data_IF_884085073474
#
_entry.id   IF_884085073474
#
_cell.length_a   1.000
_cell.length_b   1.000
_cell.length_c   1.000
_cell.angle_alpha   90.00
_cell.angle_beta   90.00
_cell.angle_gamma   90.00
#
_symmetry.space_group_name_H-M   'P 1'
#
loop_
_entity.id
_entity.type
_entity.pdbx_description
1 polymer ?
#
# COMPACT_ATOMS: atom_id res chain seq x y z
N UNK A 1 4.83 -27.84 -88.66
CA UNK A 1 4.97 -26.92 -87.49
C UNK A 1 4.36 -26.71 -86.37
N UNK A 2 3.94 -27.58 -85.03
CA UNK A 2 2.87 -27.32 -83.95
C UNK A 2 3.18 -26.40 -82.89
N UNK A 3 2.35 -24.88 -82.85
CA UNK A 3 2.75 -24.52 -81.69
C UNK A 3 1.84 -24.80 -80.32
N UNK A 4 2.67 -25.51 -79.57
CA UNK A 4 1.42 -25.52 -78.33
C UNK A 4 1.35 -23.96 -77.56
N UNK A 5 0.08 -23.63 -77.32
CA UNK A 5 -0.09 -22.86 -76.38
C UNK A 5 0.04 -23.46 -74.68
N UNK A 6 0.63 -23.01 -73.83
CA UNK A 6 0.67 -23.21 -72.45
C UNK A 6 -0.32 -22.33 -71.79
N UNK A 7 -1.34 -22.36 -71.21
CA UNK A 7 -2.18 -21.49 -70.54
C UNK A 7 -1.85 -21.82 -68.68
N UNK A 8 -1.25 -20.77 -68.17
CA UNK A 8 -0.66 -20.73 -66.95
C UNK A 8 -2.06 -20.32 -66.09
N UNK A 9 -2.58 -21.17 -65.55
CA UNK A 9 -4.13 -20.77 -64.30
C UNK A 9 -3.05 -20.27 -62.89
N UNK A 10 -3.25 -18.92 -63.01
CA UNK A 10 -2.99 -19.24 -61.35
C UNK A 10 -4.01 -19.12 -59.98
N UNK A 11 -3.53 -19.90 -59.14
CA UNK A 11 -4.44 -20.67 -58.44
C UNK A 11 -3.90 -19.42 -57.50
N UNK A 12 -4.98 -18.58 -57.26
CA UNK A 12 -5.32 -17.50 -55.80
C UNK A 12 -5.54 -17.97 -54.55
N UNK A 13 -4.41 -18.21 -53.80
CA UNK A 13 -4.60 -18.82 -52.18
C UNK A 13 -5.69 -17.38 -51.64
N UNK A 14 -6.74 -17.52 -51.53
CA UNK A 14 -8.07 -17.18 -50.56
C UNK A 14 -7.15 -17.84 -49.55
N UNK A 15 -6.58 -16.34 -48.54
CA UNK A 15 -6.11 -16.42 -47.06
C UNK A 15 -7.16 -16.12 -46.25
N UNK A 16 -8.03 -16.78 -45.94
CA UNK A 16 -9.60 -16.69 -44.66
C UNK A 16 -8.94 -16.18 -43.33
N UNK A 17 -8.67 -14.61 -43.42
CA UNK A 17 -8.56 -14.15 -41.74
C UNK A 17 -8.96 -14.25 -40.93
N UNK A 18 -8.92 -15.24 -40.18
CA UNK A 18 -9.61 -15.73 -38.86
C UNK A 18 -10.01 -14.58 -38.23
N UNK A 19 -10.90 -13.73 -37.80
CA UNK A 19 -11.42 -12.49 -37.14
C UNK A 19 -11.04 -13.61 -35.70
N UNK A 20 -9.56 -12.71 -34.76
CA UNK A 20 -9.87 -13.85 -33.57
C UNK A 20 -10.72 -12.49 -32.59
N UNK A 21 -11.59 -12.90 -31.85
CA UNK A 21 -12.63 -12.08 -30.84
C UNK A 21 -11.39 -11.30 -30.17
N UNK A 22 -11.25 -10.08 -30.16
CA UNK A 22 -10.41 -9.21 -29.17
C UNK A 22 -11.29 -9.43 -27.86
N UNK A 23 -10.44 -9.84 -27.03
CA UNK A 23 -10.74 -10.31 -25.44
C UNK A 23 -11.66 -8.75 -24.89
N UNK A 24 -12.31 -8.90 -24.16
CA UNK A 24 -13.32 -8.17 -23.76
C UNK A 24 -11.89 -6.66 -22.45
N UNK A 25 -12.04 -5.62 -23.32
CA UNK A 25 -11.23 -4.93 -22.48
C UNK A 25 -11.31 -4.79 -20.76
N UNK A 26 -10.77 -5.20 -19.85
CA UNK A 26 -10.70 -5.38 -18.54
C UNK A 26 -10.98 -3.99 -18.27
N UNK A 27 -12.08 -3.32 -17.56
CA UNK A 27 -11.76 -2.40 -16.77
C UNK A 27 -10.49 -2.27 -15.56
N UNK A 28 -10.38 -1.00 -15.88
CA UNK A 28 -8.86 -0.27 -14.81
C UNK A 28 -9.58 -0.92 -13.72
N UNK A 29 -8.61 -1.18 -12.74
CA UNK A 29 -8.65 -1.66 -10.64
C UNK A 29 -9.22 -0.19 -10.41
N UNK A 30 -10.11 -0.30 -9.52
CA UNK A 30 -9.98 0.83 -8.71
C UNK A 30 -9.21 1.03 -7.74
N UNK A 31 -8.04 1.73 -8.24
CA UNK A 31 -6.77 2.11 -7.61
C UNK A 31 -7.47 3.07 -6.38
N UNK A 32 -6.66 2.92 -5.35
CA UNK A 32 -6.73 3.70 -3.79
C UNK A 32 -5.68 4.04 -3.53
N UNK A 33 -5.59 5.04 -2.77
CA UNK A 33 -4.22 5.72 -1.86
C UNK A 33 -3.30 4.99 -1.29
N UNK A 34 -2.12 4.60 -1.73
CA UNK A 34 -1.25 3.35 -1.28
C UNK A 34 -0.80 3.47 0.13
N UNK A 35 -1.51 3.94 1.15
CA UNK A 35 -1.18 3.77 2.35
C UNK A 35 -2.48 3.63 3.56
N UNK A 36 -2.22 2.94 4.44
CA UNK A 36 -3.41 2.78 5.47
C UNK A 36 -3.92 3.22 5.20
N UNK A 37 -5.74 3.20 5.99
CA UNK A 37 -6.67 3.75 6.04
C UNK A 37 -6.54 4.73 6.89
N UNK A 38 -7.50 5.93 6.67
CA UNK A 38 -7.73 6.52 7.72
C UNK A 38 -6.61 8.05 7.45
N UNK A 39 -5.53 7.13 7.09
CA UNK A 39 -4.19 8.30 7.26
C UNK A 39 -3.93 9.66 5.95
N UNK A 40 -3.69 10.75 6.34
CA UNK A 40 -3.95 11.30 5.19
C UNK A 40 -2.28 11.56 4.63
N UNK A 41 -2.13 12.00 3.57
CA UNK A 41 -0.56 12.05 3.37
C UNK A 41 -0.21 13.33 2.08
N UNK A 42 0.79 14.04 2.34
CA UNK A 42 0.83 15.00 1.11
C UNK A 42 1.15 14.27 -0.22
N UNK A 43 0.69 14.35 -1.38
CA UNK A 43 0.96 14.10 -2.65
C UNK A 43 1.51 15.23 -3.55
N UNK A 44 2.80 15.00 -3.87
CA UNK A 44 3.46 15.71 -5.11
C UNK A 44 3.71 15.59 -6.31
N UNK A 45 3.18 16.02 -7.71
CA UNK A 45 4.06 15.89 -9.15
C UNK A 45 4.43 17.15 -9.22
N UNK A 46 5.49 17.07 -10.06
CA UNK A 46 6.60 18.33 -10.76
C UNK A 46 6.73 17.64 -12.48
N UNK A 47 6.98 18.84 -13.15
CA UNK A 47 7.24 18.78 -14.35
C UNK A 47 8.57 18.27 -15.07
N UNK A 48 9.66 17.93 -14.15
CA UNK A 48 10.64 17.17 -14.25
C UNK A 48 10.91 15.73 -13.68
N UNK A 49 9.37 15.79 -12.88
CA UNK A 49 9.37 13.89 -12.16
C UNK A 49 9.60 13.30 -13.77
N UNK A 50 10.32 12.00 -12.69
CA UNK A 50 10.72 10.90 -13.67
C UNK A 50 10.26 9.44 -13.30
N UNK A 51 9.26 8.87 -13.95
CA UNK A 51 8.34 8.88 -15.06
C UNK A 51 7.55 10.34 -14.74
N UNK A 52 7.11 10.84 -15.46
CA UNK A 52 6.55 11.96 -15.88
C UNK A 52 5.10 12.41 -14.91
N UNK A 53 4.28 11.17 -14.85
CA UNK A 53 3.14 10.72 -14.25
C UNK A 53 3.53 10.36 -12.90
N UNK A 54 4.28 9.74 -12.00
CA UNK A 54 4.27 9.73 -10.89
C UNK A 54 4.17 10.32 -10.14
N UNK A 55 4.01 10.33 -8.56
CA UNK A 55 3.23 11.05 -7.87
C UNK A 55 4.26 10.52 -6.04
N UNK A 56 4.99 11.61 -6.08
CA UNK A 56 5.73 10.87 -4.59
C UNK A 56 4.70 11.93 -3.21
N UNK A 57 4.48 10.24 -2.41
CA UNK A 57 3.65 10.93 -1.21
C UNK A 57 5.01 10.94 0.37
N UNK A 58 4.53 12.34 1.06
CA UNK A 58 4.98 11.76 2.34
C UNK A 58 4.12 12.76 3.42
N UNK A 59 4.89 12.53 4.80
CA UNK A 59 4.33 13.31 5.75
C UNK A 59 5.49 13.43 6.97
N UNK A 60 5.34 13.86 7.98
CA UNK A 60 5.92 14.25 8.88
C UNK A 60 6.56 12.62 9.84
N UNK A 61 7.45 12.32 9.72
CA UNK A 61 7.96 10.99 10.26
C UNK A 61 7.69 10.04 9.76
N UNK A 62 7.71 10.10 8.37
CA UNK A 62 7.21 8.62 7.17
C UNK A 62 8.00 7.83 7.63
N UNK A 63 9.73 7.56 7.78
CA UNK A 63 10.49 6.79 7.28
C UNK A 63 9.63 5.92 8.24
N UNK A 64 9.58 4.21 7.52
CA UNK A 64 9.03 3.34 8.15
C UNK A 64 7.60 3.24 8.07
N UNK A 65 6.99 3.95 7.81
CA UNK A 65 5.31 4.28 7.53
C UNK A 65 4.94 2.65 6.80
N UNK A 66 3.79 1.90 7.17
CA UNK A 66 3.30 0.75 5.99
C UNK A 66 3.14 1.31 4.88
N UNK A 67 3.46 1.00 3.39
CA UNK A 67 2.94 1.04 2.10
C UNK A 67 2.05 -0.41 2.16
N UNK A 68 0.85 0.17 1.23
CA UNK A 68 -0.05 -0.88 1.15
C UNK A 68 -0.93 -1.39 -0.53
N UNK A 69 -0.70 -2.12 -1.35
CA UNK A 69 -1.37 -2.44 -1.74
C UNK A 69 -2.37 -1.11 -2.56
N UNK A 70 -2.24 -0.48 -3.81
CA UNK A 70 -3.66 0.25 -4.05
C UNK A 70 -4.50 -0.40 -4.79
N UNK A 71 -4.31 -1.69 -5.24
CA UNK A 71 -5.70 -2.93 -5.87
C UNK A 71 -5.05 -3.73 -5.74
N UNK A 72 -5.97 -4.87 -5.79
CA UNK A 72 -5.69 -6.29 -5.75
C UNK A 72 -4.77 -6.90 -6.89
N UNK A 73 -4.13 -7.71 -6.27
CA UNK A 73 -3.26 -7.93 -8.27
C UNK A 73 -2.44 -9.01 -7.86
N UNK A 74 -0.96 -9.57 -8.00
CA UNK A 74 -0.01 -10.39 -7.97
C UNK A 74 0.78 -9.84 -8.20
N UNK A 75 1.60 -9.64 -6.83
CA UNK A 75 3.15 -9.36 -7.04
C UNK A 75 4.28 -10.04 -8.04
N UNK A 76 4.49 -8.95 -8.92
CA UNK A 76 5.40 -9.63 -10.16
C UNK A 76 6.73 -9.16 -9.89
N UNK A 77 6.92 -8.02 -8.88
CA UNK A 77 8.16 -7.69 -8.71
C UNK A 77 8.71 -7.94 -7.62
N UNK A 78 9.84 -7.87 -6.88
CA UNK A 78 10.29 -7.54 -5.25
C UNK A 78 11.58 -7.24 -5.78
N UNK A 79 12.51 -6.01 -5.73
CA UNK A 79 13.68 -5.66 -6.15
C UNK A 79 14.40 -4.98 -6.09
N UNK A 80 15.68 -4.76 -5.49
CA UNK A 80 16.71 -3.71 -4.63
C UNK A 80 17.88 -3.34 -6.15
N UNK A 81 17.64 -1.91 -6.06
CA UNK A 81 18.49 -1.43 -7.40
C UNK A 81 19.63 -0.99 -6.86
N UNK A 82 19.67 -0.96 -5.24
CA UNK A 82 20.96 -0.44 -4.36
C UNK A 82 20.44 1.42 -4.55
N UNK A 83 21.55 2.55 -4.60
CA UNK A 83 21.49 3.44 -4.42
C UNK A 83 21.00 4.71 -5.57
N UNK A 84 20.53 4.22 -6.91
CA UNK A 84 19.85 4.27 -7.93
C UNK A 84 18.43 4.21 -7.95
N UNK A 85 17.71 4.80 -8.92
CA UNK A 85 16.62 4.89 -9.73
C UNK A 85 15.84 4.36 -8.55
N UNK A 86 15.01 3.79 -8.85
CA UNK A 86 13.78 3.37 -7.89
C UNK A 86 14.28 2.62 -6.46
N UNK A 87 15.45 2.15 -6.41
CA UNK A 87 16.21 1.85 -4.92
C UNK A 87 15.51 0.33 -4.91
N UNK A 88 15.03 0.21 -3.90
CA UNK A 88 13.81 -1.19 -3.27
C UNK A 88 12.79 -0.64 -3.91
N UNK A 89 12.01 -1.56 -4.72
CA UNK A 89 10.71 -1.21 -4.92
C UNK A 89 9.47 -2.71 -5.14
N UNK A 90 8.87 -2.53 -4.95
CA UNK A 90 7.42 -3.54 -5.58
C UNK A 90 6.99 -3.18 -6.45
N UNK A 91 6.33 -4.45 -6.93
CA UNK A 91 5.39 -3.99 -8.37
C UNK A 91 4.19 -5.03 -8.56
N UNK A 92 3.25 -4.46 -8.86
CA UNK A 92 1.63 -5.80 -8.87
C UNK A 92 1.42 -5.27 -10.04
N UNK A 93 0.60 -6.71 -10.60
CA UNK A 93 0.24 -6.86 -11.56
C UNK A 93 -1.17 -7.09 -11.52
N UNK A 94 -1.90 -5.85 -12.07
CA UNK A 94 -3.99 -6.23 -11.58
C UNK A 94 -4.36 -6.46 -12.89
N UNK A 95 -3.89 -7.33 -13.98
CA UNK A 95 -4.37 -7.84 -14.74
C UNK A 95 -4.99 -6.69 -15.85
N UNK A 96 -5.03 -7.03 -17.03
CA UNK A 96 -5.38 -6.33 -18.48
C UNK A 96 -4.61 -4.85 -18.60
N UNK A 97 -3.07 -5.44 -18.34
CA UNK A 97 -1.80 -4.47 -18.60
C UNK A 97 -1.88 -3.82 -17.68
N UNK A 98 -2.22 -3.50 -16.33
CA UNK A 98 -2.34 -2.33 -15.15
C UNK A 98 -1.04 -2.95 -14.03
N UNK A 99 -0.35 -2.21 -14.42
CA UNK A 99 0.52 -2.46 -12.85
C UNK A 99 0.78 -1.53 -12.28
N UNK A 100 1.06 -1.34 -10.96
CA UNK A 100 1.81 -0.25 -10.07
C UNK A 100 2.89 -0.27 -9.52
N UNK A 101 3.75 0.59 -9.22
CA UNK A 101 4.94 0.73 -9.02
C UNK A 101 4.96 1.61 -7.16
N UNK A 102 5.99 1.01 -6.76
CA UNK A 102 5.90 1.04 -5.19
C UNK A 102 7.55 1.64 -4.73
N UNK A 103 8.29 2.88 -4.72
CA UNK A 103 9.72 2.76 -5.14
C UNK A 103 10.10 3.36 -3.55
N UNK A 104 11.30 3.30 -3.35
CA UNK A 104 12.23 4.40 -2.47
C UNK A 104 12.21 3.01 -1.01
N UNK A 105 11.30 2.15 -1.14
CA UNK A 105 11.11 1.49 0.25
C UNK A 105 12.18 1.44 0.91
N UNK A 106 12.25 0.92 2.49
CA UNK A 106 13.01 0.83 3.36
C UNK A 106 13.13 -1.06 3.44
N UNK A 107 12.32 -1.70 3.04
CA UNK A 107 11.68 -2.91 3.10
C UNK A 107 10.70 -3.71 2.66
N UNK A 108 10.63 -5.50 2.78
CA UNK A 108 9.54 -5.55 1.65
C UNK A 108 8.85 -6.85 2.81
N UNK A 109 7.48 -6.59 2.46
CA UNK A 109 6.63 -7.90 3.24
C UNK A 109 5.42 -8.43 2.63
N UNK A 110 6.55 -8.55 1.59
CA UNK A 110 5.15 -9.71 -0.04
C UNK A 110 6.83 -10.35 -0.93
N UNK A 111 6.37 -11.19 -1.21
CA UNK A 111 7.05 -11.96 -2.37
C UNK A 111 6.86 -11.99 -4.03
N UNK A 112 7.61 -12.28 -5.28
CA UNK A 112 6.81 -12.43 -6.61
C UNK A 112 5.63 -14.03 -6.55
N UNK A 113 4.90 -13.52 -6.89
CA UNK A 113 3.70 -14.77 -7.50
C UNK A 113 2.77 -14.66 -5.83
N UNK A 114 3.05 -13.94 -4.64
CA UNK A 114 1.72 -13.62 -3.84
C UNK A 114 0.57 -12.67 -4.44
N UNK A 115 -0.57 -13.43 -4.26
CA UNK A 115 -1.57 -12.60 -4.53
C UNK A 115 -1.90 -11.49 -3.17
N UNK A 116 -2.32 -9.94 -3.72
CA UNK A 116 -2.41 -9.29 -2.47
C UNK A 116 -4.20 -8.33 -2.83
N UNK A 117 -4.60 -8.00 -2.18
CA UNK A 117 -5.79 -6.87 -1.98
C UNK A 117 -5.70 -5.50 -1.23
N UNK A 118 -6.78 -5.02 -1.30
CA UNK A 118 -6.76 -3.62 -0.80
C UNK A 118 -6.40 -3.71 0.72
N UNK A 119 -5.58 -2.74 1.07
CA UNK A 119 -4.54 -2.52 2.39
C UNK A 119 -3.61 -3.91 2.94
N UNK A 120 -3.84 -4.69 1.98
CA UNK A 120 -2.04 -5.28 1.92
C UNK A 120 -1.07 -4.54 2.03
N UNK A 121 -0.16 -5.03 3.88
CA UNK A 121 0.89 -4.52 3.35
C UNK A 121 1.97 -5.07 2.66
N UNK A 122 2.83 -4.25 1.87
CA UNK A 122 3.70 -4.39 0.76
C UNK A 122 5.12 -4.18 1.14
N UNK A 123 5.48 -3.21 1.56
CA UNK A 123 6.29 -2.68 2.46
C UNK A 123 6.78 -1.90 3.23
N UNK A 124 7.64 -1.15 3.79
CA UNK A 124 7.96 0.64 4.21
C UNK A 124 8.44 1.49 3.72
N UNK A 125 7.79 2.62 3.94
CA UNK A 125 8.51 4.55 3.45
C UNK A 125 9.75 3.92 3.80
N UNK A 126 10.78 4.16 3.02
CA UNK A 126 12.11 4.57 3.05
C UNK A 126 12.86 5.62 2.63
N UNK A 127 14.13 5.51 1.98
CA UNK A 127 14.62 7.07 1.15
C UNK A 127 15.91 5.95 0.36
N UNK A 128 15.88 5.14 0.06
CA UNK A 128 16.35 3.94 -1.07
C UNK A 128 16.48 4.66 -2.30
N UNK A 129 17.35 4.14 -3.65
CA UNK A 129 17.51 4.87 -4.52
C UNK A 129 17.73 6.11 -4.57
N UNK A 130 17.38 6.64 -6.27
CA UNK A 130 17.74 8.29 -6.20
C UNK A 130 17.04 9.40 -5.56
N UNK A 131 16.42 9.09 -3.77
CA UNK A 131 15.73 9.23 -3.09
C UNK A 131 16.75 10.46 -2.57
N UNK A 132 16.93 11.76 -1.90
CA UNK A 132 17.42 12.64 -1.44
C UNK A 132 16.54 12.66 0.50
N UNK A 133 15.25 12.08 0.56
CA UNK A 133 14.92 11.89 1.66
C UNK A 133 13.59 11.03 2.29
N UNK A 134 13.09 10.38 2.88
CA UNK A 134 11.78 9.45 3.32
C UNK A 134 10.62 9.68 2.61
N UNK A 135 10.48 9.21 1.49
CA UNK A 135 9.27 9.28 1.10
C UNK A 135 8.39 8.03 -0.11
N UNK A 136 7.47 7.77 -0.23
CA UNK A 136 7.23 6.83 -1.56
C UNK A 136 6.88 7.30 -3.08
N UNK A 137 7.55 7.20 -3.62
CA UNK A 137 7.86 6.99 -5.01
C UNK A 137 6.59 5.80 -5.80
N UNK A 138 5.44 6.64 -6.11
CA UNK A 138 4.22 5.72 -6.84
C UNK A 138 4.17 5.48 -8.21
N UNK A 139 3.57 5.13 -8.73
CA UNK A 139 3.01 4.78 -10.40
C UNK A 139 1.92 4.18 -10.99
N UNK A 140 1.08 4.51 -11.48
CA UNK A 140 0.58 3.49 -12.55
C UNK A 140 0.74 3.76 -13.96
N UNK A 141 0.54 1.89 -14.66
CA UNK A 141 1.29 2.03 -15.68
C UNK A 141 -0.03 1.58 -16.64
N UNK A 142 -0.39 1.05 -17.71
CA UNK A 142 -1.00 0.58 -19.11
C UNK A 142 -0.06 -0.11 -19.70
N UNK A 143 0.28 -1.38 -19.94
CA UNK A 143 0.73 -2.10 -21.04
C UNK A 143 2.28 -1.81 -20.83
N UNK A 144 2.70 -1.18 -19.69
CA UNK A 144 4.31 -0.95 -19.46
C UNK A 144 4.16 0.78 -19.92
N UNK A 145 3.55 1.70 -20.26
CA UNK A 145 3.69 3.16 -20.42
C UNK A 145 3.19 3.78 -18.93
N UNK A 146 3.48 4.61 -18.60
CA UNK A 146 3.28 5.40 -17.43
C UNK A 146 2.00 5.93 -17.88
N UNK A 147 1.24 6.05 -16.77
CA UNK A 147 -0.30 7.00 -17.04
C UNK A 147 -0.59 7.76 -15.90
N UNK A 148 -1.53 9.05 -16.14
CA UNK A 148 -1.84 9.67 -15.58
C UNK A 148 -2.59 8.82 -14.19
N UNK A 149 -2.27 8.95 -12.97
CA UNK A 149 -2.41 8.50 -12.17
C UNK A 149 -4.05 8.69 -11.58
N UNK A 150 -4.78 7.67 -11.13
CA UNK A 150 -6.17 8.30 -10.73
C UNK A 150 -6.62 7.46 -9.54
N UNK A 151 -7.26 7.96 -8.51
CA UNK A 151 -7.68 7.12 -7.29
C UNK A 151 -8.83 7.40 -6.67
N UNK A 152 -9.99 6.17 -6.84
CA UNK A 152 -11.23 6.24 -7.02
C UNK A 152 -11.67 6.76 -8.34
N UNK A 153 -10.90 6.24 -9.16
CA UNK A 153 -11.33 6.92 -10.54
C UNK A 153 -10.95 8.82 -11.12
N UNK A 154 -10.70 9.30 -9.55
CA UNK A 154 -10.50 10.83 -10.01
C UNK A 154 -9.04 11.07 -9.79
N UNK A 155 -8.81 11.78 -11.11
CA UNK A 155 -7.58 12.14 -11.32
C UNK A 155 -7.00 12.59 -10.33
N UNK A 156 -5.50 12.57 -10.40
CA UNK A 156 -4.51 12.76 -8.96
C UNK A 156 -4.19 14.28 -9.54
N UNK A 157 -3.65 15.60 -8.63
CA UNK A 157 -3.33 16.64 -9.10
C UNK A 157 -2.10 16.50 -9.49
N UNK A 158 -2.01 17.32 -11.03
CA UNK A 158 -0.66 17.19 -11.67
C UNK A 158 -0.46 18.76 -11.19
N UNK A 159 1.43 18.73 -11.16
CA UNK A 159 1.93 19.96 -11.18
C UNK A 159 1.62 21.08 -9.84
N UNK A 160 1.58 20.07 -8.85
CA UNK A 160 1.17 20.44 -7.42
C UNK A 160 1.44 19.60 -6.48
N UNK A 161 0.34 20.49 -5.20
CA UNK A 161 1.02 19.25 -3.80
C UNK A 161 -1.18 19.18 -3.31
N UNK A 162 -1.36 17.99 -3.36
CA UNK A 162 -2.42 17.55 -2.54
C UNK A 162 -2.52 17.13 -1.54
N UNK A 163 -3.03 16.87 -0.33
CA UNK A 163 -3.43 16.12 0.57
C UNK A 163 -4.53 15.16 0.04
N UNK A 164 -4.20 13.75 0.60
CA UNK A 164 -5.10 12.48 -0.06
C UNK A 164 -5.07 12.10 1.07
N UNK A 165 -6.35 11.47 1.60
CA UNK A 165 -7.09 10.38 2.71
C UNK A 165 -7.32 9.31 2.22
N UNK A 166 -6.73 8.37 3.38
CA UNK A 166 -6.76 6.76 2.10
C UNK A 166 -8.38 6.20 2.64
N UNK A 167 -8.91 5.88 1.91
CA UNK A 167 -10.25 4.54 1.98
C UNK A 167 -9.89 3.72 1.86
N UNK A 168 -8.29 3.57 1.50
CA UNK A 168 -7.67 1.62 1.43
C UNK A 168 -8.17 1.02 2.84
N UNK A 169 -9.31 -0.42 2.48
CA UNK A 169 -9.50 -1.40 2.88
C UNK A 169 -10.38 -0.82 4.19
N UNK A 170 -10.38 0.74 4.00
CA UNK A 170 -11.30 1.40 5.33
C UNK A 170 -12.68 0.39 5.66
N UNK A 171 -13.04 -0.33 5.54
CA UNK A 171 -14.07 -1.14 6.10
C UNK A 171 -13.48 -1.42 7.79
N UNK A 172 -14.18 -1.24 8.37
CA UNK A 172 -13.91 -1.28 10.10
C UNK A 172 -13.24 -2.39 10.49
N UNK A 173 -12.15 -2.95 10.21
CA UNK A 173 -11.03 -4.14 10.36
C UNK A 173 -10.72 -3.68 12.13
N UNK A 174 -11.14 -4.54 12.77
CA UNK A 174 -10.32 -4.53 13.94
C UNK A 174 -9.00 -4.60 13.88
N UNK A 175 -7.98 -4.61 14.29
CA UNK A 175 -6.75 -5.18 15.42
C UNK A 175 -7.24 -6.38 16.20
N UNK A 176 -6.13 -7.05 16.67
CA UNK A 176 -5.90 -7.95 17.52
C UNK A 176 -4.87 -7.94 18.56
N UNK A 177 -4.36 -8.07 19.64
CA UNK A 177 -3.23 -8.05 20.36
C UNK A 177 -3.67 -8.72 21.64
N UNK A 178 -2.67 -9.38 22.09
CA UNK A 178 -2.43 -9.77 23.76
C UNK A 178 -1.42 -9.00 24.56
N UNK A 179 -2.18 -8.31 25.43
CA UNK A 179 -2.08 -8.21 26.54
C UNK A 179 -0.43 -8.77 27.29
N UNK A 180 0.06 -8.28 27.80
CA UNK A 180 1.90 -8.79 28.31
C UNK A 180 2.30 -8.02 29.33
N UNK A 181 2.05 -8.18 30.32
CA UNK A 181 2.42 -7.03 31.54
C UNK A 181 3.47 -8.14 32.37
N UNK A 182 3.55 -9.19 32.49
CA UNK A 182 4.20 -10.10 33.52
C UNK A 182 3.30 -10.50 34.42
N UNK A 183 2.28 -10.85 34.39
CA UNK A 183 1.43 -10.65 35.56
C UNK A 183 0.27 -9.98 36.17
N UNK A 184 0.77 -8.13 36.03
CA UNK A 184 0.19 -7.45 36.67
C UNK A 184 -1.47 -6.61 35.33
N UNK A 185 -2.01 -6.71 35.91
CA UNK A 185 -3.36 -5.82 35.14
C UNK A 185 -2.66 -4.72 34.45
N UNK A 186 -3.23 -4.35 32.87
CA UNK A 186 -2.87 -3.36 32.04
C UNK A 186 -3.96 -2.47 32.77
N UNK A 187 -3.63 -1.04 33.16
CA UNK A 187 -4.50 0.09 33.08
C UNK A 187 -5.03 0.37 31.76
N UNK A 188 -6.57 0.37 31.81
CA UNK A 188 -7.47 1.13 30.61
C UNK A 188 -7.17 2.45 31.20
N UNK A 189 -7.45 3.49 30.16
CA UNK A 189 -7.25 4.41 30.18
C UNK A 189 -8.35 5.64 29.46
N UNK A 190 -9.55 6.51 29.92
CA UNK A 190 -10.61 7.80 28.97
C UNK A 190 -9.59 7.80 28.07
N UNK A 191 -8.18 8.20 27.49
CA UNK A 191 -7.83 8.86 26.45
C UNK A 191 -5.82 8.43 25.98
N UNK A 192 -5.55 8.36 25.06
CA UNK A 192 -4.56 8.26 24.76
C UNK A 192 -3.32 8.94 25.93
N UNK A 193 -3.24 8.34 26.92
CA UNK A 193 -1.72 8.93 27.83
C UNK A 193 -2.01 8.33 29.14
N UNK A 194 -0.46 8.57 29.79
CA UNK A 194 -0.64 8.48 31.44
C UNK A 194 -1.29 9.46 31.82
N UNK A 195 -1.83 10.43 31.34
CA UNK A 195 -2.69 11.55 32.44
C UNK A 195 -4.05 11.36 32.00
N UNK A 196 -4.53 10.48 31.35
CA UNK A 196 -5.70 10.39 31.47
C UNK A 196 -6.32 9.67 32.79
N UNK A 197 -7.58 9.47 32.85
CA UNK A 197 -8.45 9.24 34.22
C UNK A 197 -8.12 7.61 33.63
N UNK A 198 -7.61 6.03 34.76
CA UNK A 198 -8.19 5.01 34.75
C UNK A 198 -9.21 4.58 35.21
N UNK A 199 -10.34 4.25 33.46
CA UNK A 199 -11.27 4.01 33.65
C UNK A 199 -11.79 2.17 33.50
N UNK A 200 -10.54 1.29 33.88
CA UNK A 200 -10.42 -0.15 34.30
C UNK A 200 -9.37 -0.78 34.43
N UNK A 201 -9.19 -2.00 33.96
CA UNK A 201 -7.93 -2.56 33.84
C UNK A 201 -8.43 -4.02 32.92
N UNK A 202 -7.38 -4.20 32.30
CA UNK A 202 -7.27 -5.79 31.27
C UNK A 202 -6.31 -6.69 32.10
N UNK A 203 -6.57 -7.83 31.92
CA UNK A 203 -5.69 -8.92 32.67
C UNK A 203 -4.86 -9.34 31.78
N UNK A 204 -3.36 -9.68 32.47
CA UNK A 204 -2.41 -10.44 31.71
C UNK A 204 -3.20 -11.56 30.72
N UNK A 205 -2.18 -11.48 29.69
CA UNK A 205 -2.89 -12.55 28.38
C UNK A 205 -3.60 -12.02 28.30
N UNK A 206 -4.86 -11.08 28.09
CA UNK A 206 -5.95 -11.26 27.54
C UNK A 206 -5.94 -11.02 25.97
N UNK A 207 -6.21 -11.45 25.02
CA UNK A 207 -6.61 -10.92 23.83
C UNK A 207 -7.48 -9.98 23.66
N UNK A 208 -7.29 -8.96 23.01
CA UNK A 208 -8.43 -7.82 22.54
C UNK A 208 -8.69 -7.20 21.06
N UNK A 209 -9.67 -6.93 21.07
CA UNK A 209 -10.10 -6.42 19.67
C UNK A 209 -9.48 -4.55 19.82
N UNK A 210 -8.73 -4.34 19.06
CA UNK A 210 -8.17 -3.15 18.68
C UNK A 210 -8.92 -2.03 17.56
N UNK A 211 -10.13 -1.31 18.23
CA UNK A 211 -11.05 -0.69 17.05
C UNK A 211 -10.21 0.14 16.14
N UNK A 212 -9.33 1.26 16.91
CA UNK A 212 -8.36 2.33 16.08
C UNK A 212 -7.28 2.08 16.90
N UNK A 213 -5.97 3.22 16.37
CA UNK A 213 -4.99 3.45 17.19
C UNK A 213 -4.32 4.72 16.99
N UNK A 214 -3.93 5.16 18.28
CA UNK A 214 -3.82 6.59 17.83
C UNK A 214 -2.73 6.92 18.32
N UNK A 215 -1.37 7.95 18.30
CA UNK A 215 -0.66 8.53 19.06
C UNK A 215 -0.99 9.31 20.66
N UNK A 216 0.35 9.10 21.21
CA UNK A 216 -0.14 9.33 23.15
C UNK A 216 1.54 9.46 23.70
N UNK A 217 0.78 9.52 25.15
CA UNK A 217 2.32 9.64 25.79
C UNK A 217 2.93 8.46 25.75
N UNK A 218 4.19 8.75 25.26
CA UNK A 218 5.44 7.50 25.46
C UNK A 218 4.85 6.93 26.33
N UNK A 219 5.43 5.55 26.20
CA UNK A 219 5.63 4.34 26.97
C UNK A 219 6.57 3.44 26.78
N UNK A 220 6.75 2.81 27.78
CA UNK A 220 8.18 1.79 27.88
C UNK A 220 7.11 0.80 28.56
N UNK A 221 7.19 -0.43 27.68
CA UNK A 221 6.79 -1.80 28.77
C UNK A 221 7.24 -3.05 28.00
N UNK A 222 6.42 -4.22 28.24
CA UNK A 222 7.24 -5.34 27.69
C UNK A 222 7.32 -5.71 26.41
N UNK A 223 7.32 -5.11 25.29
CA UNK A 223 7.48 -4.60 24.14
C UNK A 223 8.74 -3.95 23.56
N UNK A 224 9.05 -3.14 24.17
CA UNK A 224 10.04 -1.86 24.36
C UNK A 224 9.12 -0.61 24.49
N UNK A 225 9.65 0.33 23.87
CA UNK A 225 8.80 1.94 24.11
C UNK A 225 7.96 2.33 23.06
N UNK A 226 7.00 2.86 23.31
CA UNK A 226 5.64 3.09 21.89
C UNK A 226 5.26 4.28 22.07
N UNK A 227 4.88 5.11 21.31
CA UNK A 227 3.63 6.27 21.56
C UNK A 227 2.49 5.75 21.17
N UNK A 228 2.50 4.75 21.34
CA UNK A 228 1.18 4.03 20.39
C UNK A 228 0.21 3.67 21.09
N UNK A 229 -1.07 3.96 20.68
CA UNK A 229 -2.05 3.70 22.49
C UNK A 229 -3.58 3.22 21.32
N UNK A 230 -3.96 1.36 22.15
CA UNK A 230 -4.81 1.14 21.19
C UNK A 230 -6.12 1.54 21.65
N UNK A 231 -7.26 1.77 20.79
CA UNK A 231 -8.53 2.01 21.64
C UNK A 231 -9.65 0.46 21.55
N UNK A 232 -9.64 -0.09 22.32
CA UNK A 232 -10.12 -1.61 23.26
C UNK A 232 -12.03 -1.48 23.14
N UNK A 233 -12.21 -0.05 23.02
CA UNK A 233 -13.33 0.37 23.27
C UNK A 233 -13.98 1.42 23.15
N UNK A 234 -15.41 2.05 22.98
CA UNK A 234 -15.45 3.32 23.97
C UNK A 234 -14.72 4.21 25.05
N UNK A 235 -13.80 4.90 24.39
CA UNK A 235 -13.36 5.61 25.70
C UNK A 235 -12.23 4.98 26.09
N UNK A 236 -11.51 3.94 25.72
CA UNK A 236 -10.71 3.10 26.45
C UNK A 236 -9.50 2.95 25.67
N UNK A 237 -8.28 3.57 26.32
CA UNK A 237 -7.45 3.12 25.66
C UNK A 237 -6.41 1.98 26.17
N UNK A 238 -5.19 1.72 25.77
CA UNK A 238 -4.41 0.88 26.50
C UNK A 238 -3.04 1.10 25.67
N UNK A 239 -1.90 1.19 26.36
CA UNK A 239 -0.54 1.27 25.83
C UNK A 239 -0.35 -0.14 24.71
N UNK A 240 0.18 0.34 23.83
CA UNK A 240 0.82 -0.45 22.54
C UNK A 240 1.72 -1.17 23.25
N UNK A 241 2.66 -0.61 23.73
CA UNK A 241 4.55 -0.99 24.51
C UNK A 241 4.09 -2.15 25.25
N UNK A 242 2.72 -2.73 25.75
CA UNK A 242 2.46 -4.09 26.39
C UNK A 242 1.64 -4.89 25.83
N UNK A 243 1.36 -4.88 24.18
CA UNK A 243 0.46 -5.62 23.75
C UNK A 243 1.24 -6.02 22.70
N UNK A 244 1.10 -7.26 22.44
CA UNK A 244 1.66 -8.27 21.27
C UNK A 244 0.64 -8.44 20.15
N UNK A 245 0.91 -7.45 19.12
CA UNK A 245 0.16 -7.07 17.91
C UNK A 245 1.35 -7.70 16.93
N UNK A 246 2.05 -8.31 16.44
CA UNK A 246 2.96 -8.54 15.72
C UNK A 246 3.12 -7.36 14.48
N UNK A 247 3.12 -6.91 15.25
CA UNK A 247 3.68 -5.22 14.33
C UNK A 247 4.77 -4.36 15.62
N UNK A 248 5.65 -3.62 14.77
CA UNK A 248 6.51 -2.80 15.46
C UNK A 248 5.87 -1.54 15.63
N UNK A 249 4.75 -1.56 14.81
CA UNK A 249 4.17 0.23 15.12
C UNK A 249 3.24 -0.49 14.72
N UNK A 250 2.23 0.73 14.22
CA UNK A 250 1.09 0.81 13.89
C UNK A 250 0.24 -0.49 12.94
N UNK A 251 -0.74 -1.41 13.40
CA UNK A 251 -1.32 -2.38 12.51
C UNK A 251 -2.07 -2.42 11.34
N UNK A 252 -1.74 -2.38 10.03
CA UNK A 252 -1.80 -2.36 9.38
C UNK A 252 -3.86 -2.37 8.97
N UNK A 253 -4.54 -1.06 8.44
CA UNK A 253 -5.69 -1.18 7.96
C UNK A 253 -6.45 -1.15 8.76
N UNK A 254 -6.40 -1.04 10.79
CA UNK A 254 -6.64 -0.54 11.98
C UNK A 254 -6.84 1.34 11.83
N UNK A 255 -7.95 1.35 11.70
CA UNK A 255 -8.07 2.71 11.76
C UNK A 255 -7.24 3.85 12.71
N UNK A 256 -7.00 5.04 11.96
CA UNK A 256 -6.58 6.11 12.95
C UNK A 256 -7.57 6.82 14.00
N UNK A 257 -7.55 6.42 14.94
CA UNK A 257 -7.82 7.95 16.10
C UNK A 257 -7.19 8.79 16.34
#
# INVERSE_FOLDING_TARGET
>A
MRKRWYSLAAVGALIAATLVPATPAMAAPTFKVPFPCGQSWSGQTRSDHSPAYAVDFNRTDDQGDPVVASAPGTVDRVTDLGGTSYGKYVRIDHGGGYTTYYAHLNGFNVSVGQSVGYGKVIGWVGSTGGSTGPHLHYEQRLNGNDIQVRFNGNLALYWGTKTYTSDNNCSSSTGSGTVDTSGTPLTVRSGPGTGYSSVGTVADGTKVTIHCQTSGTTVTGTYGTSSIWDRIGSGRYIADAYVYTGYDGYIPNVPRC
#
